data_IF_239647137753
#
_entry.id   IF_239647137753
#
_cell.length_a   1.000
_cell.length_b   1.000
_cell.length_c   1.000
_cell.angle_alpha   90.00
_cell.angle_beta   90.00
_cell.angle_gamma   90.00
#
_symmetry.space_group_name_H-M   'P 1'
#
loop_
_entity.id
_entity.type
_entity.pdbx_description
1 polymer ?
#
# COMPACT_ATOMS: atom_id res chain seq x y z
N UNK A 1 0.76 -12.57 -4.86
CA UNK A 1 2.42 -12.66 -5.16
C UNK A 1 3.24 -10.98 -5.39
N UNK A 2 4.14 -11.01 -5.67
CA UNK A 2 5.52 -9.97 -5.71
C UNK A 2 4.25 -8.50 -6.42
N UNK A 3 3.74 -9.14 -7.64
CA UNK A 3 3.71 -8.33 -8.80
C UNK A 3 2.59 -7.52 -7.95
N UNK A 4 1.44 -8.35 -7.41
CA UNK A 4 0.56 -7.51 -6.92
C UNK A 4 0.77 -6.47 -5.95
N UNK A 5 1.55 -6.75 -4.79
CA UNK A 5 2.25 -6.11 -4.09
C UNK A 5 3.31 -4.52 -4.37
N UNK A 6 3.98 -4.98 -5.74
CA UNK A 6 4.63 -3.39 -6.28
C UNK A 6 3.91 -2.65 -6.92
N UNK A 7 2.33 -3.18 -7.29
CA UNK A 7 1.43 -2.26 -8.20
C UNK A 7 0.39 -1.22 -6.78
N UNK A 8 0.42 -1.82 -5.50
CA UNK A 8 -0.25 -1.34 -4.66
C UNK A 8 0.96 -0.22 -4.03
N UNK A 9 1.83 -0.96 -4.22
CA UNK A 9 3.11 0.53 -4.15
C UNK A 9 2.89 1.64 -4.57
N UNK A 10 2.95 1.60 -6.07
CA UNK A 10 2.99 2.66 -6.79
C UNK A 10 1.41 3.23 -6.84
N UNK A 11 0.71 2.57 -6.69
CA UNK A 11 -1.18 2.69 -6.37
C UNK A 11 -0.92 4.45 -4.85
N UNK A 12 -0.09 4.26 -4.03
CA UNK A 12 -0.07 4.56 -2.73
C UNK A 12 0.70 6.10 -2.79
N UNK A 13 2.17 5.66 -3.48
CA UNK A 13 2.50 6.53 -4.05
C UNK A 13 2.35 7.42 -4.97
N UNK A 14 1.52 7.00 -5.73
CA UNK A 14 0.53 7.99 -6.81
C UNK A 14 -0.35 8.70 -6.20
N UNK A 15 -1.17 8.46 -5.05
CA UNK A 15 -2.16 8.86 -3.89
C UNK A 15 -1.43 9.94 -3.06
N UNK A 16 -0.07 9.49 -2.44
CA UNK A 16 0.50 10.65 -1.82
C UNK A 16 1.29 12.17 -3.12
N UNK A 17 2.14 11.18 -3.57
CA UNK A 17 1.96 12.86 -4.62
C UNK A 17 1.02 13.92 -4.89
N UNK A 18 -0.18 13.05 -5.34
CA UNK A 18 -1.07 13.57 -5.84
C UNK A 18 -1.88 14.51 -4.66
N UNK A 19 -1.63 13.97 -3.47
CA UNK A 19 -2.04 14.60 -2.57
C UNK A 19 -1.21 15.84 -1.99
N UNK A 20 0.21 15.66 -2.26
CA UNK A 20 1.04 17.01 -2.22
C UNK A 20 0.54 18.11 -2.85
N UNK A 21 0.57 17.86 -4.34
CA UNK A 21 0.66 18.77 -5.00
C UNK A 21 -0.62 19.30 -5.01
N UNK A 22 -1.62 18.86 -4.92
CA UNK A 22 -3.47 19.35 -4.90
C UNK A 22 -3.66 19.95 -3.38
N UNK A 23 -2.57 20.08 -2.48
CA UNK A 23 -2.79 20.68 -1.32
C UNK A 23 -3.80 20.02 -0.41
N UNK A 24 -4.13 18.52 -0.42
CA UNK A 24 -4.78 17.47 -0.02
C UNK A 24 -4.38 16.73 1.51
N UNK A 25 -5.38 16.46 2.22
CA UNK A 25 -5.07 15.76 3.54
C UNK A 25 -5.43 14.45 2.95
N UNK A 26 -4.58 13.69 4.19
CA UNK A 26 -5.05 12.18 5.01
C UNK A 26 -6.74 12.44 4.91
N UNK A 27 -7.52 11.22 4.27
CA UNK A 27 -9.21 11.13 4.02
C UNK A 27 -9.77 11.74 2.98
N UNK A 28 -8.88 12.74 1.97
CA UNK A 28 -9.13 12.90 0.34
C UNK A 28 -8.94 11.26 -0.37
N UNK A 29 -10.09 11.54 -1.41
CA UNK A 29 -9.88 10.57 -2.14
C UNK A 29 -9.96 10.37 -3.80
N UNK A 30 -8.85 10.43 -3.71
CA UNK A 30 -8.54 10.56 -5.54
C UNK A 30 -9.27 10.20 -6.20
N UNK A 31 -9.37 10.15 -7.26
CA UNK A 31 -10.30 9.60 -9.31
C UNK A 31 -9.21 8.69 -9.49
N UNK A 32 -9.54 7.50 -10.08
CA UNK A 32 -8.35 6.86 -11.14
C UNK A 32 -7.74 7.42 -12.55
N UNK A 33 -8.93 9.20 -12.55
CA UNK A 33 -8.88 9.71 -13.70
C UNK A 33 -7.54 10.63 -13.52
N UNK A 34 -7.62 10.84 -11.86
CA UNK A 34 -6.44 11.84 -10.97
C UNK A 34 -5.53 11.29 -11.29
N UNK A 35 -5.33 9.92 -10.89
CA UNK A 35 -3.68 8.99 -10.66
C UNK A 35 -2.94 8.83 -12.38
N UNK A 36 -3.89 8.67 -12.87
CA UNK A 36 -4.02 8.07 -14.42
C UNK A 36 -3.53 9.38 -15.53
N UNK A 37 -3.66 10.37 -15.28
CA UNK A 37 -3.82 11.46 -16.30
C UNK A 37 -2.14 11.53 -16.88
N UNK A 38 -2.40 11.99 -18.11
CA UNK A 38 -0.99 11.78 -19.07
C UNK A 38 0.45 11.76 -18.11
N UNK A 39 0.50 11.08 -18.13
CA UNK A 39 2.10 10.61 -17.07
C UNK A 39 2.02 11.26 -15.80
N UNK A 40 1.40 11.98 -15.02
CA UNK A 40 1.69 12.60 -13.90
C UNK A 40 2.42 11.54 -12.55
N UNK A 41 2.07 10.89 -12.28
CA UNK A 41 1.71 9.30 -11.24
C UNK A 41 1.70 8.00 -11.86
N UNK A 42 0.96 7.63 -12.54
CA UNK A 42 0.32 6.32 -12.88
C UNK A 42 0.54 6.23 -14.37
N UNK A 43 1.40 5.82 -15.49
CA UNK A 43 1.20 5.68 -16.65
C UNK A 43 0.44 5.00 -17.18
N UNK A 44 -0.67 3.94 -16.79
CA UNK A 44 -1.63 3.39 -17.03
C UNK A 44 -2.14 2.12 -15.84
N UNK A 45 -3.81 2.40 -15.17
CA UNK A 45 -4.13 1.83 -14.13
C UNK A 45 -3.30 0.40 -14.41
N UNK A 46 -3.17 -0.19 -13.02
CA UNK A 46 -2.34 -1.36 -12.49
C UNK A 46 -3.43 -2.36 -12.69
N UNK A 47 -3.15 -3.53 -13.02
CA UNK A 47 -4.01 -5.04 -13.64
C UNK A 47 -3.61 -5.85 -12.51
N UNK A 48 -4.10 -6.37 -11.48
CA UNK A 48 -3.39 -7.44 -10.75
C UNK A 48 -3.14 -8.95 -11.76
N UNK A 49 -2.10 -9.50 -11.42
CA UNK A 49 -1.76 -10.66 -12.56
C UNK A 49 -2.62 -11.51 -12.13
N UNK A 50 -3.32 -11.85 -11.16
CA UNK A 50 -4.09 -12.99 -10.15
C UNK A 50 -5.42 -12.69 -10.49
N UNK A 51 -5.24 -11.19 -11.40
CA UNK A 51 -7.18 -11.58 -11.72
C UNK A 51 -7.60 -10.50 -10.26
N UNK A 52 -7.25 -10.06 -9.64
CA UNK A 52 -8.04 -9.22 -8.83
C UNK A 52 -8.52 -7.53 -8.72
N UNK A 53 -8.85 -7.12 -8.11
CA UNK A 53 -9.37 -6.00 -8.20
C UNK A 53 -8.23 -4.93 -7.30
N UNK A 54 -7.89 -4.09 -7.83
CA UNK A 54 -7.62 -3.18 -6.54
C UNK A 54 -8.16 -1.62 -6.25
N UNK A 55 -8.75 -1.49 -4.90
CA UNK A 55 -9.11 -0.28 -4.36
C UNK A 55 -8.08 0.83 -3.90
N UNK A 56 -8.24 1.67 -4.20
CA UNK A 56 -7.28 2.74 -3.72
C UNK A 56 -7.10 3.35 -2.33
N UNK A 57 -8.91 3.30 -1.76
CA UNK A 57 -8.87 4.13 -0.36
C UNK A 57 -8.49 5.38 -0.59
N UNK A 58 -8.56 6.22 0.50
CA UNK A 58 -8.49 7.73 0.51
C UNK A 58 -6.42 7.62 0.47
N UNK A 59 -5.94 8.87 0.90
CA UNK A 59 -4.57 9.45 1.30
C UNK A 59 -4.25 9.12 2.27
N UNK A 60 -3.80 8.26 2.71
CA UNK A 60 -3.34 8.01 4.38
C UNK A 60 -4.50 6.47 5.06
N UNK A 61 -4.91 6.07 4.18
CA UNK A 61 -5.06 4.19 4.02
C UNK A 61 -4.86 3.58 2.66
N UNK A 62 -4.33 2.43 3.06
CA UNK A 62 -3.57 1.66 2.19
C UNK A 62 -4.74 0.92 0.85
N UNK A 63 -3.57 1.08 -0.53
CA UNK A 63 -4.47 0.83 -1.14
C UNK A 63 -4.90 -1.01 -1.06
N UNK A 64 -5.55 -1.27 -1.33
CA UNK A 64 -6.21 -3.05 -1.39
C UNK A 64 -6.64 -3.76 -2.68
N UNK A 65 -6.36 -5.19 -2.55
CA UNK A 65 -6.37 -5.81 -3.91
C UNK A 65 -7.56 -6.64 -3.55
N UNK A 66 -8.12 -7.48 -4.19
CA UNK A 66 -9.76 -8.41 -3.29
C UNK A 66 -8.91 -9.72 -3.02
N UNK A 67 -7.92 -10.33 -3.98
CA UNK A 67 -7.39 -11.04 -3.90
C UNK A 67 -6.02 -11.21 -3.15
N UNK A 68 -5.30 -10.57 -2.76
CA UNK A 68 -4.64 -10.01 -1.54
C UNK A 68 -5.07 -10.06 -0.47
N UNK A 69 -5.91 -11.49 -0.06
CA UNK A 69 -6.33 -11.83 1.38
C UNK A 69 -4.86 -11.51 1.92
N UNK A 70 -5.34 -11.04 3.92
CA UNK A 70 -3.93 -11.49 4.37
C UNK A 70 -3.75 -12.92 4.55
N UNK A 71 -3.31 -13.69 3.84
CA UNK A 71 -3.06 -15.17 4.17
C UNK A 71 -2.16 -15.26 4.89
N UNK A 72 -1.62 -14.45 6.21
CA UNK A 72 -0.68 -14.56 7.17
C UNK A 72 -1.01 -13.00 7.71
N UNK A 73 -1.57 -13.88 8.75
CA UNK A 73 -1.28 -12.87 10.13
C UNK A 73 -0.29 -13.23 11.13
N UNK A 74 0.87 -12.76 10.61
CA UNK A 74 2.35 -12.73 11.21
C UNK A 74 2.36 -13.11 12.87
N UNK A 75 1.22 -13.05 13.39
CA UNK A 75 1.49 -12.76 15.03
C UNK A 75 1.07 -14.10 15.72
N UNK A 76 1.04 -15.16 14.29
CA UNK A 76 0.17 -16.69 15.26
C UNK A 76 1.89 -17.48 15.16
N UNK A 77 2.90 -17.58 14.85
CA UNK A 77 4.09 -18.09 14.51
C UNK A 77 5.37 -17.46 14.32
N UNK A 78 6.03 -16.43 15.16
CA UNK A 78 7.68 -16.04 14.92
C UNK A 78 8.34 -15.83 15.99
N UNK A 79 9.04 -16.41 16.39
CA UNK A 79 10.26 -16.03 17.48
C UNK A 79 11.08 -15.48 16.72
N UNK A 80 11.88 -14.51 17.76
CA UNK A 80 12.54 -13.30 18.13
C UNK A 80 14.11 -13.31 17.20
N UNK A 81 13.89 -14.83 16.25
CA UNK A 81 15.44 -14.68 15.47
C UNK A 81 15.64 -14.08 14.22
N UNK A 82 15.09 -14.56 13.46
CA UNK A 82 15.33 -14.30 11.85
C UNK A 82 15.39 -12.88 11.27
N UNK A 83 16.18 -12.29 11.67
CA UNK A 83 16.60 -11.19 10.90
C UNK A 83 16.76 -11.84 9.30
N UNK A 84 16.36 -11.03 7.96
CA UNK A 84 16.17 -11.24 6.78
C UNK A 84 15.28 -12.85 6.21
N UNK A 85 14.17 -11.74 5.49
CA UNK A 85 13.40 -13.06 5.06
C UNK A 85 12.65 -12.15 3.88
N UNK A 86 13.41 -12.53 2.25
CA UNK A 86 13.36 -11.92 1.10
C UNK A 86 11.76 -11.73 0.27
N UNK A 87 10.95 -11.31 0.97
CA UNK A 87 9.31 -10.36 0.48
C UNK A 87 9.03 -9.15 1.24
N UNK A 88 9.73 -8.86 1.60
CA UNK A 88 9.18 -7.51 3.02
C UNK A 88 8.50 -6.27 1.69
N UNK A 89 8.36 -6.58 0.80
CA UNK A 89 7.84 -5.01 0.19
C UNK A 89 6.69 -4.88 0.41
N UNK A 90 5.99 -5.98 0.07
CA UNK A 90 3.99 -5.86 0.47
C UNK A 90 3.71 -4.79 2.02
N UNK A 91 4.80 -5.50 2.87
CA UNK A 91 4.77 -4.92 4.25
C UNK A 91 4.50 -3.72 4.82
N UNK A 92 5.60 -2.65 3.45
CA UNK A 92 5.77 -1.45 4.11
C UNK A 92 4.61 -0.30 4.31
N UNK A 93 3.57 -1.05 3.08
CA UNK A 93 2.38 0.21 2.98
C UNK A 93 1.71 -0.38 3.75
N UNK A 94 1.19 -1.41 4.41
CA UNK A 94 0.41 -1.84 5.40
C UNK A 94 0.45 -1.39 6.75
N UNK A 95 1.55 -1.17 7.13
CA UNK A 95 1.71 -0.23 8.40
C UNK A 95 1.84 0.86 8.72
N UNK A 96 1.08 1.92 7.74
CA UNK A 96 1.30 3.63 7.94
C UNK A 96 0.25 3.81 8.87
N UNK A 97 -1.14 2.66 9.31
CA UNK A 97 -2.04 2.86 9.92
C UNK A 97 -2.05 1.88 11.44
N UNK A 98 -0.77 1.30 11.50
CA UNK A 98 -0.92 0.49 12.73
C UNK A 98 0.18 1.76 13.42
N UNK A 99 -0.47 3.13 13.76
CA UNK A 99 0.20 4.45 14.59
C UNK A 99 0.11 3.93 15.98
N UNK A 100 0.74 2.46 16.81
CA UNK A 100 0.75 2.63 18.30
C UNK A 100 1.53 1.41 18.50
N UNK A 101 3.04 1.34 18.52
CA UNK A 101 3.27 0.99 19.13
C UNK A 101 4.72 1.79 19.69
N UNK A 102 4.23 3.02 20.63
CA UNK A 102 4.98 3.79 21.18
C UNK A 102 5.20 3.30 22.53
N UNK A 103 5.87 2.30 22.71
CA UNK A 103 6.48 1.18 24.03
C UNK A 103 7.91 1.55 24.02
N UNK A 104 8.18 2.62 24.76
CA UNK A 104 9.42 3.02 25.30
C UNK A 104 11.04 2.11 25.38
N UNK A 105 11.84 2.28 24.97
CA UNK A 105 12.79 1.39 25.42
C UNK A 105 13.02 1.57 26.86
N UNK A 106 13.19 1.06 27.83
CA UNK A 106 13.89 0.86 29.17
C UNK A 106 15.70 0.83 28.39
#
# INVERSE_FOLDING_TARGET
GKWCCENLQKIDGAKEQWALEHDKKPGNQPTWADLVAANTYLKKSPRCPQGGTYTMNAVGTDPVCSLLQRTGRWTDKMPWIMYYANDQRCWKIISRSDTEWSHKLP
#
